data_IF_657850277837
#
_entry.id   IF_657850277837
#
_cell.length_a   1.000
_cell.length_b   1.000
_cell.length_c   1.000
_cell.angle_alpha   90.00
_cell.angle_beta   90.00
_cell.angle_gamma   90.00
#
_symmetry.space_group_name_H-M   'P 1'
#
loop_
_entity.id
_entity.type
_entity.pdbx_description
1 polymer ?
#
# COMPACT_ATOMS: atom_id res chain seq x y z
N UNK A 1 -10.17 -8.57 3.61
CA UNK A 1 -10.43 -7.44 5.04
C UNK A 1 -9.91 -5.96 4.94
N UNK A 2 -11.72 -5.08 4.52
CA UNK A 2 -11.66 -3.76 4.28
C UNK A 2 -11.23 -2.79 5.40
N UNK A 3 -11.32 -3.10 6.58
CA UNK A 3 -11.43 -2.86 7.98
C UNK A 3 -10.98 -2.93 8.72
N UNK A 4 -10.65 -1.52 9.44
CA UNK A 4 -9.94 -1.12 10.27
C UNK A 4 -10.55 -1.22 11.58
N UNK A 5 -9.60 -1.89 12.23
CA UNK A 5 -9.87 -2.21 13.99
C UNK A 5 -9.14 -1.58 14.79
N UNK A 6 -9.88 -1.03 15.95
CA UNK A 6 -9.49 -0.26 16.76
C UNK A 6 -8.29 -0.67 17.36
N UNK A 7 -7.10 -0.44 17.42
CA UNK A 7 -5.81 -1.36 18.27
C UNK A 7 -5.35 -2.09 17.31
N UNK A 8 -6.02 -2.61 16.42
CA UNK A 8 -5.02 -3.33 15.56
C UNK A 8 -4.79 -5.01 15.16
N UNK A 9 -5.99 -5.42 16.51
CA UNK A 9 -6.13 -6.60 16.31
C UNK A 9 -7.03 -7.37 16.03
N UNK A 10 -7.52 -8.97 15.43
CA UNK A 10 -8.81 -9.58 14.75
C UNK A 10 -9.71 -9.86 15.71
N UNK A 11 -10.42 -9.62 15.99
CA UNK A 11 -11.79 -9.74 16.67
C UNK A 11 -12.18 -11.23 16.36
N UNK A 12 -12.76 -12.18 17.34
CA UNK A 12 -13.22 -13.38 16.99
C UNK A 12 -13.88 -13.69 16.00
N UNK A 13 -15.09 -12.38 16.02
CA UNK A 13 -16.12 -12.61 14.73
C UNK A 13 -14.81 -12.71 13.52
N UNK A 14 -14.49 -11.87 13.41
CA UNK A 14 -13.42 -11.94 11.95
C UNK A 14 -12.37 -13.02 11.93
N UNK A 15 -11.88 -13.64 13.10
CA UNK A 15 -11.34 -14.78 12.98
C UNK A 15 -11.89 -16.04 12.15
N UNK A 16 -13.56 -16.03 12.76
CA UNK A 16 -14.38 -16.95 12.20
C UNK A 16 -14.67 -16.78 10.77
N UNK A 17 -15.00 -16.15 10.15
CA UNK A 17 -15.19 -15.10 8.51
C UNK A 17 -13.73 -15.53 8.00
N UNK A 18 -12.96 -15.41 8.48
CA UNK A 18 -11.86 -15.51 7.72
C UNK A 18 -11.13 -17.35 7.41
N UNK A 19 -11.46 -17.77 8.51
CA UNK A 19 -11.37 -19.16 8.35
C UNK A 19 -12.59 -19.60 7.47
N UNK A 20 -13.53 -19.57 7.60
CA UNK A 20 -14.80 -19.80 6.67
C UNK A 20 -14.38 -19.43 5.34
N UNK A 21 -13.98 -18.24 4.93
CA UNK A 21 -13.43 -17.99 3.72
C UNK A 21 -12.03 -19.12 2.98
N UNK A 22 -11.30 -18.81 3.94
CA UNK A 22 -9.86 -20.12 4.25
C UNK A 22 -10.69 -21.74 3.41
N UNK A 23 -11.68 -22.18 4.14
CA UNK A 23 -12.22 -23.80 3.90
C UNK A 23 -12.66 -23.22 2.86
N UNK A 24 -13.40 -22.32 1.99
CA UNK A 24 -14.23 -22.20 0.98
C UNK A 24 -13.07 -22.38 -0.18
N UNK A 25 -11.75 -21.71 0.27
CA UNK A 25 -10.92 -21.57 -1.29
C UNK A 25 -10.58 -20.60 -1.38
N UNK A 26 -10.78 -19.57 -0.63
CA UNK A 26 -10.77 -18.09 -1.01
C UNK A 26 -9.61 -17.52 -0.97
N UNK A 27 -8.92 -17.13 -1.36
CA UNK A 27 -7.57 -16.40 -1.19
C UNK A 27 -8.06 -14.98 -0.08
N UNK A 28 -7.06 -14.60 0.83
CA UNK A 28 -7.35 -13.68 1.42
C UNK A 28 -5.96 -12.32 1.34
N UNK A 29 -6.92 -11.66 1.20
CA UNK A 29 -5.96 -10.19 1.64
C UNK A 29 -6.06 -9.36 2.55
N UNK A 30 -5.53 -8.72 3.48
CA UNK A 30 -5.57 -8.58 5.08
C UNK A 30 -4.62 -7.45 4.93
N UNK A 31 -5.05 -5.94 5.07
CA UNK A 31 -4.02 -5.25 5.98
C UNK A 31 -4.11 -4.77 7.16
N UNK A 32 -4.26 -5.57 7.99
CA UNK A 32 -4.73 -5.43 9.39
C UNK A 32 -2.95 -5.25 9.88
N UNK A 33 -3.14 -4.72 11.34
CA UNK A 33 -1.35 -4.82 11.51
C UNK A 33 -1.28 -5.65 12.50
N UNK A 34 -2.50 -6.39 12.89
CA UNK A 34 -1.90 -8.12 13.23
C UNK A 34 -1.53 -9.00 11.75
N UNK A 35 -0.88 -9.65 11.70
CA UNK A 35 -0.91 -10.66 10.50
C UNK A 35 -1.45 -11.78 10.61
N UNK A 36 -2.45 -11.94 9.53
CA UNK A 36 -3.40 -13.28 9.32
C UNK A 36 -2.72 -14.31 9.08
N UNK A 37 -1.61 -14.42 8.39
CA UNK A 37 -0.82 -15.16 7.61
C UNK A 37 -0.02 -15.52 8.79
N UNK A 38 0.56 -14.87 9.55
CA UNK A 38 1.19 -15.55 10.98
C UNK A 38 0.56 -16.27 12.07
N UNK A 39 -0.98 -15.90 11.96
CA UNK A 39 -1.83 -17.09 12.73
C UNK A 39 -1.77 -18.60 12.33
N UNK A 40 -1.49 -19.56 13.60
CA UNK A 40 -1.02 -20.92 12.98
C UNK A 40 -2.42 -21.84 12.74
N UNK A 41 -3.18 -21.26 13.07
CA UNK A 41 -4.85 -21.94 12.78
C UNK A 41 -4.67 -21.62 11.16
N UNK A 42 -4.65 -20.15 11.02
CA UNK A 42 -5.18 -20.27 9.41
C UNK A 42 -3.61 -20.22 8.57
N UNK A 43 -2.67 -20.31 8.73
CA UNK A 43 -1.33 -20.58 7.91
C UNK A 43 -1.53 -21.91 7.73
N UNK A 44 -1.92 -22.85 8.13
CA UNK A 44 -2.15 -24.58 8.17
C UNK A 44 -3.25 -24.84 7.24
N UNK A 45 -4.14 -24.21 7.72
CA UNK A 45 -5.44 -23.95 6.71
C UNK A 45 -5.64 -23.76 5.53
N UNK A 46 -4.70 -22.69 5.24
CA UNK A 46 -4.28 -22.03 3.75
C UNK A 46 -3.53 -22.99 2.89
N UNK A 47 -2.64 -23.80 3.88
CA UNK A 47 -1.63 -24.76 2.78
C UNK A 47 -2.34 -25.90 2.78
N UNK A 48 -3.16 -26.14 3.52
CA UNK A 48 -4.17 -27.48 3.21
C UNK A 48 -5.49 -27.39 2.28
N UNK A 49 -5.22 -26.27 2.09
CA UNK A 49 -6.47 -25.85 0.99
C UNK A 49 -5.76 -25.19 -0.48
N UNK A 50 -4.63 -24.71 -0.35
CA UNK A 50 -3.85 -24.23 -1.71
C UNK A 50 -4.49 -22.32 -1.58
N UNK A 51 -4.87 -22.09 -0.62
CA UNK A 51 -5.04 -20.63 -0.15
C UNK A 51 -4.01 -19.95 0.10
N UNK A 52 -3.72 -18.78 -0.75
CA UNK A 52 -2.54 -17.26 -0.77
C UNK A 52 -3.44 -16.24 0.02
N UNK A 53 -2.83 -16.00 1.52
CA UNK A 53 -2.73 -15.24 2.42
C UNK A 53 -1.55 -13.69 2.19
N UNK A 54 -2.58 -12.69 1.82
CA UNK A 54 -1.57 -11.97 1.47
C UNK A 54 -1.87 -10.58 2.59
N UNK A 55 -0.70 -10.34 3.29
CA UNK A 55 -0.60 -9.36 4.80
C UNK A 55 -0.11 -8.43 3.97
N UNK A 56 -0.73 -7.39 3.53
CA UNK A 56 -0.63 -6.16 3.22
C UNK A 56 0.81 -5.32 3.23
N UNK A 57 0.47 -5.04 4.79
CA UNK A 57 1.68 -4.55 5.49
C UNK A 57 2.71 -4.92 5.33
N UNK A 58 2.95 -6.47 6.15
CA UNK A 58 3.77 -7.49 5.86
C UNK A 58 4.98 -7.17 4.65
N UNK A 59 4.46 -6.93 3.64
CA UNK A 59 4.86 -7.00 2.74
C UNK A 59 6.04 -5.85 2.22
N UNK A 60 5.59 -4.82 3.39
CA UNK A 60 6.47 -3.77 3.06
C UNK A 60 7.43 -3.33 4.65
N UNK A 61 7.34 -4.16 5.48
CA UNK A 61 7.56 -3.78 6.28
C UNK A 61 9.01 -4.04 6.47
N UNK A 62 9.82 -5.03 6.17
CA UNK A 62 10.91 -5.56 6.28
C UNK A 62 11.93 -4.30 5.22
N UNK A 63 11.43 -3.83 4.49
CA UNK A 63 11.90 -2.53 3.25
C UNK A 63 13.02 -1.85 3.99
N UNK A 64 14.00 -2.12 3.58
CA UNK A 64 15.05 -1.41 4.22
C UNK A 64 15.79 0.12 2.99
N UNK A 65 14.82 0.56 2.34
CA UNK A 65 15.24 0.89 1.49
C UNK A 65 16.24 2.69 1.68
N UNK A 66 17.57 2.63 1.75
CA UNK A 66 18.20 4.26 2.12
C UNK A 66 18.21 5.38 1.49
N UNK A 67 17.77 5.97 2.29
CA UNK A 67 17.78 7.85 0.70
C UNK A 67 19.29 7.89 0.11
N UNK A 68 19.46 7.91 -1.89
CA UNK A 68 20.71 8.44 -2.26
C UNK A 68 20.36 9.51 -2.47
N UNK A 69 19.27 10.62 -2.49
CA UNK A 69 19.56 11.71 -3.14
C UNK A 69 19.60 11.75 -4.86
N UNK A 70 19.07 10.71 -5.43
CA UNK A 70 18.95 10.04 -6.81
C UNK A 70 17.91 11.10 -7.22
N UNK A 71 16.86 11.33 -5.75
CA UNK A 71 15.43 12.12 -6.68
C UNK A 71 15.76 13.75 -7.05
N UNK A 72 16.47 13.85 -6.71
CA UNK A 72 16.91 15.22 -7.19
C UNK A 72 17.77 15.40 -8.41
N UNK A 73 17.50 14.32 -9.40
CA UNK A 73 18.02 14.40 -10.77
C UNK A 73 17.02 14.42 -11.36
N UNK A 74 16.06 13.77 -10.98
CA UNK A 74 14.90 13.57 -11.66
C UNK A 74 14.10 15.19 -11.88
N UNK A 75 13.47 15.05 -13.34
CA UNK A 75 12.98 16.30 -13.67
C UNK A 75 11.12 16.08 -13.67
N UNK A 76 10.62 15.24 -13.11
CA UNK A 76 9.10 14.56 -12.50
C UNK A 76 8.67 15.92 -11.83
N UNK A 77 7.64 16.26 -11.31
CA UNK A 77 7.33 17.58 -10.86
C UNK A 77 6.50 16.67 -9.84
N UNK A 78 6.56 17.18 -8.57
CA UNK A 78 6.21 16.36 -7.40
C UNK A 78 5.38 16.75 -6.81
N UNK A 79 3.68 16.51 -6.46
CA UNK A 79 2.71 17.40 -6.04
C UNK A 79 2.47 16.61 -4.86
N UNK A 80 2.73 16.73 -3.66
CA UNK A 80 2.26 16.52 -2.40
C UNK A 80 0.96 16.79 -1.78
N UNK A 81 -0.08 15.76 -1.91
CA UNK A 81 -1.19 16.10 -1.22
C UNK A 81 -1.47 15.81 0.68
N UNK A 82 -1.41 16.94 1.25
CA UNK A 82 -1.48 17.32 1.95
C UNK A 82 -2.22 17.63 3.08
N UNK A 83 -2.95 17.51 4.38
CA UNK A 83 -3.95 17.41 5.13
C UNK A 83 -4.05 17.73 6.06
N UNK A 84 -4.63 18.20 6.71
CA UNK A 84 -4.73 18.58 8.06
C UNK A 84 -4.97 17.30 9.33
N UNK A 85 -5.98 16.62 8.62
CA UNK A 85 -5.84 15.34 9.54
C UNK A 85 -6.17 14.21 9.02
N UNK A 86 -5.92 13.05 9.36
CA UNK A 86 -6.05 11.85 9.06
C UNK A 86 -7.91 11.40 8.27
N UNK A 87 -7.76 10.82 7.05
CA UNK A 87 -9.11 10.66 6.74
C UNK A 87 -10.05 11.67 5.59
N UNK A 88 -9.27 13.08 6.51
CA UNK A 88 -10.48 14.32 5.27
C UNK A 88 -9.78 14.52 3.49
N UNK A 89 -9.90 13.13 2.81
CA UNK A 89 -10.01 12.97 1.80
C UNK A 89 -8.32 13.04 0.73
N UNK A 90 -7.59 13.65 1.64
CA UNK A 90 -6.39 13.05 0.68
C UNK A 90 -6.05 12.50 -0.53
N UNK A 91 -6.20 11.06 0.19
CA UNK A 91 -6.22 10.15 -1.15
C UNK A 91 -7.29 10.33 -2.05
N UNK A 92 -8.82 10.82 -2.15
CA UNK A 92 -9.75 11.44 -2.77
C UNK A 92 -8.91 12.15 -4.05
N UNK A 93 -8.44 13.06 -3.11
CA UNK A 93 -7.79 13.79 -3.90
C UNK A 93 -7.01 14.13 -4.90
N UNK A 94 -5.96 13.15 -4.25
CA UNK A 94 -5.04 12.88 -5.13
C UNK A 94 -5.17 11.71 -6.62
N UNK A 95 -6.35 10.88 -6.52
CA UNK A 95 -7.08 9.98 -7.44
C UNK A 95 -7.47 11.03 -8.57
N UNK A 96 -8.43 11.92 -8.25
CA UNK A 96 -8.96 12.84 -8.78
C UNK A 96 -8.15 13.62 -9.73
N UNK A 97 -7.17 14.22 -9.08
CA UNK A 97 -5.89 15.22 -9.79
C UNK A 97 -4.70 14.30 -10.61
N UNK A 98 -4.96 13.03 -10.32
CA UNK A 98 -4.27 11.92 -10.98
C UNK A 98 -4.74 11.84 -12.57
N UNK A 99 -6.21 11.44 -12.59
CA UNK A 99 -6.64 11.21 -13.79
C UNK A 99 -7.31 12.65 -14.43
N UNK A 100 -7.49 13.93 -13.97
CA UNK A 100 -7.38 14.91 -14.56
C UNK A 100 -6.07 15.42 -15.01
N UNK A 101 -5.43 15.31 -14.90
CA UNK A 101 -4.07 15.81 -15.23
C UNK A 101 -3.44 14.68 -16.65
N UNK A 102 -3.89 13.78 -16.90
CA UNK A 102 -3.60 12.49 -17.56
C UNK A 102 -5.16 12.55 -18.59
N UNK A 103 -6.26 13.17 -18.04
CA UNK A 103 -7.18 13.39 -19.48
C UNK A 103 -6.56 14.89 -19.69
N UNK A 104 -5.87 15.73 -19.37
CA UNK A 104 -5.49 16.52 -20.13
C UNK A 104 -4.77 16.70 -20.87
N UNK A 105 -4.27 15.54 -21.36
CA UNK A 105 -2.59 15.16 -21.99
C UNK A 105 -1.70 15.30 -21.40
N UNK A 106 -1.33 15.28 -19.76
CA UNK A 106 0.31 15.87 -19.26
C UNK A 106 0.09 14.22 -18.97
N UNK A 107 1.22 13.37 -18.74
CA UNK A 107 1.61 12.39 -18.22
C UNK A 107 1.09 12.32 -16.87
N UNK A 108 0.67 11.72 -15.98
CA UNK A 108 1.06 11.55 -14.16
C UNK A 108 0.76 10.22 -14.06
N UNK A 109 1.35 10.03 -12.87
CA UNK A 109 1.01 8.62 -11.64
C UNK A 109 1.18 9.18 -10.60
N UNK A 110 0.48 8.22 -9.88
CA UNK A 110 0.03 8.68 -8.10
C UNK A 110 1.19 7.16 -7.60
N UNK A 111 1.75 7.84 -7.02
CA UNK A 111 2.29 6.73 -5.78
C UNK A 111 1.86 6.82 -4.51
N UNK A 112 0.76 5.49 -4.64
CA UNK A 112 0.26 5.21 -3.01
C UNK A 112 0.97 4.94 -2.02
N UNK A 113 0.70 5.77 -1.17
CA UNK A 113 1.22 5.26 0.46
C UNK A 113 1.02 4.90 1.85
N UNK A 114 -0.48 4.26 1.06
CA UNK A 114 -1.07 3.04 2.52
C UNK A 114 -1.40 2.17 1.84
N UNK A 115 -2.06 1.31 2.72
CA UNK A 115 -2.18 -0.37 2.20
C UNK A 115 -3.63 -0.10 0.94
N UNK A 116 -4.56 0.90 1.50
CA UNK A 116 -5.69 0.77 0.11
C UNK A 116 -5.75 0.89 -0.93
N UNK A 117 -4.35 2.00 -1.13
CA UNK A 117 -3.54 2.26 -2.37
C UNK A 117 -2.87 0.84 -2.88
N UNK A 118 -2.49 0.03 -2.39
CA UNK A 118 -2.13 -0.97 -2.84
C UNK A 118 -2.81 -1.79 -3.47
N UNK A 119 -4.04 -1.92 -2.21
CA UNK A 119 -5.31 -3.15 -2.38
C UNK A 119 -6.61 -2.49 -4.19
N UNK A 120 -6.23 -1.32 -4.05
CA UNK A 120 -6.83 -0.92 -4.97
C UNK A 120 -6.28 -0.80 -6.33
N UNK A 121 -4.84 -1.49 -6.45
CA UNK A 121 -4.24 -1.91 -7.43
C UNK A 121 -3.20 -0.76 -8.36
N UNK A 122 -3.09 0.61 -7.54
CA UNK A 122 -2.05 1.49 -7.96
C UNK A 122 -0.50 0.30 -8.15
N UNK A 123 -0.25 0.92 -9.56
CA UNK A 123 1.37 0.51 -9.93
C UNK A 123 2.37 0.35 -8.75
N UNK A 124 2.63 1.94 -8.40
CA UNK A 124 3.36 2.89 -7.57
C UNK A 124 3.06 2.77 -6.18
N UNK A 125 3.64 1.66 -5.22
CA UNK A 125 2.76 1.55 -4.22
C UNK A 125 3.80 1.49 -2.97
N UNK A 126 3.64 2.01 -1.63
CA UNK A 126 4.61 1.81 -0.38
C UNK A 126 3.68 1.81 0.71
N UNK A 127 3.44 1.26 1.76
CA UNK A 127 2.91 0.93 3.36
C UNK A 127 3.45 1.79 4.08
N UNK A 128 3.34 3.09 3.83
CA UNK A 128 4.42 3.78 5.03
C UNK A 128 4.67 3.80 6.17
N UNK A 129 3.36 3.60 6.68
CA UNK A 129 2.88 3.07 8.42
C UNK A 129 3.26 1.91 8.89
N UNK A 130 3.69 1.15 7.88
CA UNK A 130 4.38 -0.80 8.83
C UNK A 130 5.69 -0.62 8.26
N UNK A 131 6.43 0.25 7.76
CA UNK A 131 7.68 0.69 7.38
C UNK A 131 8.71 1.20 8.31
N UNK A 132 9.84 1.22 8.98
CA UNK A 132 10.84 1.19 9.60
C UNK A 132 11.51 2.52 9.68
N UNK A 133 10.88 3.72 10.72
CA UNK A 133 11.06 4.79 10.47
C UNK A 133 12.38 5.76 10.32
N UNK A 134 13.05 5.00 9.93
CA UNK A 134 14.61 5.35 9.52
C UNK A 134 14.90 5.30 8.13
N UNK A 135 14.03 4.13 7.35
CA UNK A 135 13.94 3.33 5.98
C UNK A 135 12.44 4.46 4.78
N UNK A 136 11.94 5.25 5.79
CA UNK A 136 10.62 5.66 5.35
C UNK A 136 11.09 6.72 4.22
N UNK A 137 11.94 7.89 4.18
CA UNK A 137 12.45 8.41 2.70
C UNK A 137 13.03 8.17 2.10
N UNK A 138 14.09 6.74 2.64
CA UNK A 138 14.55 5.85 1.05
C UNK A 138 13.18 5.23 0.41
N UNK A 139 12.40 4.80 1.05
CA UNK A 139 11.36 4.26 0.31
C UNK A 139 10.25 5.13 -0.27
N UNK A 140 10.17 6.06 0.26
CA UNK A 140 9.46 6.88 -0.69
C UNK A 140 10.58 7.48 -2.14
N UNK A 141 11.21 7.72 -1.80
CA UNK A 141 12.64 8.05 -3.27
C UNK A 141 12.69 6.83 -3.94
N UNK A 142 12.47 5.44 -3.31
CA UNK A 142 12.72 4.48 -3.88
C UNK A 142 11.54 4.19 -5.13
N UNK A 143 10.48 4.39 -4.56
CA UNK A 143 9.11 3.98 -4.99
C UNK A 143 8.98 5.40 -6.58
N UNK A 144 9.41 6.38 -6.03
CA UNK A 144 9.30 7.99 -6.90
C UNK A 144 10.55 7.54 -8.08
N UNK A 145 11.43 6.76 -7.96
CA UNK A 145 12.09 6.69 -8.66
C UNK A 145 11.85 5.06 -10.02
N UNK A 146 11.41 4.67 -9.42
CA UNK A 146 10.66 3.19 -10.08
C UNK A 146 9.91 4.15 -10.90
N UNK A 147 8.60 4.36 -10.22
CA UNK A 147 8.10 4.79 -11.30
C UNK A 147 8.34 5.80 -12.43
N UNK A 148 9.50 6.81 -11.85
CA UNK A 148 10.37 7.84 -13.07
C UNK A 148 10.59 6.87 -13.94
N UNK A 149 11.85 5.53 -13.79
CA UNK A 149 12.93 5.20 -14.50
C UNK A 149 11.87 4.15 -15.47
N UNK A 150 10.31 3.84 -15.20
CA UNK A 150 9.46 2.92 -15.74
C UNK A 150 8.58 3.77 -17.09
N UNK A 151 7.86 4.86 -16.52
CA UNK A 151 7.14 5.97 -17.12
C UNK A 151 7.04 6.98 -17.14
N UNK A 152 8.85 7.40 -16.78
CA UNK A 152 9.10 9.18 -17.28
C UNK A 152 7.73 10.10 -17.24
N UNK A 153 6.90 9.89 -16.08
CA UNK A 153 5.56 11.04 -15.79
C UNK A 153 6.03 12.34 -15.90
N UNK A 154 5.06 13.37 -16.00
CA UNK A 154 5.91 14.92 -15.94
C UNK A 154 5.47 14.90 -14.65
N UNK A 155 4.42 14.23 -14.11
CA UNK A 155 3.80 14.62 -12.85
C UNK A 155 4.03 13.39 -11.97
N UNK A 156 3.97 13.62 -10.61
CA UNK A 156 3.96 12.24 -9.73
C UNK A 156 2.98 13.02 -8.66
N UNK A 157 2.09 12.37 -7.74
CA UNK A 157 1.72 13.08 -7.13
C UNK A 157 1.21 11.71 -6.21
N UNK A 158 1.60 12.32 -4.65
CA UNK A 158 2.12 11.73 -3.42
C UNK A 158 0.99 12.19 -2.21
#
# INVERSE_FOLDING_TARGET
MGVATDGGYIPDNFKKLIMEGIKAGMNIVSGLHEYVGTIPEFAREAEKKGVTITDVRRMFSERRDMFTGRIWKIKSKRIAVLGTDSAVGKRTTAVYLNREINKKGHSSVMIGTGQTAWMQGFKHTLVVDSMINDFIPGGIESTILEAYDQEHPEYMIL
#
